data_IF_862799884452
#
_entry.id   IF_862799884452
#
_cell.length_a   1.000
_cell.length_b   1.000
_cell.length_c   1.000
_cell.angle_alpha   90.00
_cell.angle_beta   90.00
_cell.angle_gamma   90.00
#
_symmetry.space_group_name_H-M   'P 1'
#
loop_
_entity.id
_entity.type
_entity.pdbx_description
1 polymer ?
#
# COMPACT_ATOMS: atom_id res chain seq x y z
N UNK A 1 -8.27 -31.56 4.22
CA UNK A 1 -7.13 -30.57 4.36
C UNK A 1 -6.55 -29.99 5.12
N UNK A 2 -5.87 -30.26 6.40
CA UNK A 2 -5.49 -29.50 7.24
C UNK A 2 -3.67 -29.62 7.32
N UNK A 3 -2.76 -28.70 6.30
CA UNK A 3 -1.85 -28.92 6.20
C UNK A 3 -1.40 -28.46 7.75
N UNK A 4 -0.67 -29.14 8.81
CA UNK A 4 -0.31 -28.26 9.82
C UNK A 4 1.05 -26.95 9.62
N UNK A 5 1.67 -27.68 8.51
CA UNK A 5 2.49 -26.41 8.27
C UNK A 5 1.98 -25.26 7.57
N UNK A 6 1.11 -25.15 7.23
CA UNK A 6 0.37 -23.82 6.80
C UNK A 6 -0.61 -22.78 8.07
N UNK A 7 -0.32 -23.33 9.35
CA UNK A 7 -0.38 -23.07 10.72
C UNK A 7 1.19 -21.97 11.05
N UNK A 8 0.59 -21.03 10.90
CA UNK A 8 1.54 -19.53 11.69
C UNK A 8 2.70 -20.12 10.09
N UNK A 9 2.61 -19.76 9.34
CA UNK A 9 3.53 -19.54 8.28
C UNK A 9 3.77 -18.25 8.27
N UNK A 10 2.94 -17.47 8.32
CA UNK A 10 2.85 -16.10 8.29
C UNK A 10 2.67 -15.67 7.05
N UNK A 11 1.21 -16.12 6.14
CA UNK A 11 0.64 -16.16 5.06
C UNK A 11 -1.03 -16.87 5.18
N UNK A 12 -1.82 -16.16 5.21
CA UNK A 12 -2.99 -16.18 5.09
C UNK A 12 -3.44 -17.73 3.96
N UNK A 13 -3.82 -18.35 4.52
CA UNK A 13 -4.03 -20.14 4.09
C UNK A 13 -5.34 -20.00 4.53
N UNK A 14 -6.17 -19.60 6.05
CA UNK A 14 -7.80 -19.41 5.81
C UNK A 14 -8.76 -18.01 5.86
N UNK A 15 -9.71 -18.50 5.65
CA UNK A 15 -10.00 -17.06 5.27
C UNK A 15 -10.95 -16.60 6.32
N UNK A 16 -11.49 -16.83 7.83
CA UNK A 16 -10.99 -16.83 8.70
C UNK A 16 -10.28 -16.01 9.42
N UNK A 17 -8.90 -16.17 8.95
CA UNK A 17 -7.66 -15.67 9.55
C UNK A 17 -7.23 -16.78 10.63
N UNK A 18 -8.16 -17.61 10.64
CA UNK A 18 -7.81 -18.54 11.95
C UNK A 18 -5.78 -19.26 12.36
N UNK A 19 -5.48 -19.50 11.31
CA UNK A 19 -4.47 -19.83 10.63
C UNK A 19 -3.39 -19.03 11.23
N UNK A 20 -3.33 -18.01 11.42
CA UNK A 20 -2.38 -17.09 11.24
C UNK A 20 -3.02 -15.88 12.94
N UNK A 21 -3.97 -16.63 13.63
CA UNK A 21 -4.58 -15.81 14.91
C UNK A 21 -3.28 -15.36 16.05
N UNK A 22 -3.13 -13.56 15.79
CA UNK A 22 -2.25 -13.16 16.53
C UNK A 22 -2.18 -13.71 18.19
N UNK A 23 -3.46 -14.73 18.72
CA UNK A 23 -2.71 -15.00 19.83
C UNK A 23 -2.49 -16.06 20.35
N UNK A 24 -2.75 -16.92 19.33
CA UNK A 24 -1.83 -18.33 19.15
C UNK A 24 -0.23 -18.73 18.64
N UNK A 25 -0.01 -17.61 17.17
CA UNK A 25 1.09 -18.01 16.75
C UNK A 25 2.07 -16.68 16.91
N UNK A 26 3.18 -17.27 17.21
CA UNK A 26 4.24 -16.03 17.43
C UNK A 26 4.90 -15.45 16.28
N UNK A 27 5.25 -14.31 16.80
CA UNK A 27 5.61 -13.10 15.58
C UNK A 27 6.81 -13.96 14.58
N UNK A 28 6.23 -14.10 13.46
CA UNK A 28 7.39 -14.52 12.68
C UNK A 28 8.44 -13.42 12.04
N UNK A 29 9.45 -13.68 11.28
CA UNK A 29 10.31 -12.62 10.79
C UNK A 29 9.30 -11.73 9.74
N UNK A 30 8.27 -12.20 9.04
CA UNK A 30 7.65 -11.69 7.76
C UNK A 30 6.17 -11.75 8.59
N UNK A 31 6.16 -10.75 9.95
CA UNK A 31 4.78 -10.05 10.48
C UNK A 31 5.15 -9.18 11.11
N UNK A 32 4.32 -8.29 11.27
CA UNK A 32 3.94 -7.03 11.22
C UNK A 32 3.90 -7.03 13.06
N UNK A 33 4.46 -6.44 13.82
CA UNK A 33 4.92 -6.18 15.08
C UNK A 33 3.76 -5.37 15.98
N UNK A 34 2.74 -5.04 16.31
CA UNK A 34 1.94 -4.02 17.00
C UNK A 34 2.64 -3.41 18.02
N UNK A 35 3.03 -2.28 17.96
CA UNK A 35 3.67 -1.48 18.68
C UNK A 35 5.03 -2.48 19.50
N UNK A 36 4.27 -2.09 20.85
CA UNK A 36 5.51 -2.43 22.02
C UNK A 36 4.44 -4.14 22.51
N UNK A 37 3.45 -4.72 21.94
CA UNK A 37 2.32 -5.72 22.71
C UNK A 37 3.39 -6.75 21.40
N UNK A 38 3.20 -7.96 22.31
CA UNK A 38 4.04 -8.97 22.19
C UNK A 38 2.85 -10.17 20.46
N UNK A 39 1.82 -8.96 20.49
CA UNK A 39 0.33 -9.41 19.32
C UNK A 39 1.57 -9.13 17.63
N UNK A 40 1.48 -9.73 17.22
CA UNK A 40 1.95 -10.21 15.81
C UNK A 40 0.99 -10.03 14.92
N UNK A 41 0.62 -9.76 13.33
CA UNK A 41 -0.47 -9.48 12.57
C UNK A 41 0.94 -9.75 11.18
N UNK A 42 0.01 -10.86 10.18
CA UNK A 42 0.69 -11.07 8.83
C UNK A 42 1.12 -9.48 8.42
N UNK A 43 1.77 -9.51 7.60
CA UNK A 43 1.88 -8.29 6.88
C UNK A 43 0.37 -8.36 5.79
N UNK A 44 0.42 -9.15 5.35
CA UNK A 44 -1.30 -8.68 3.72
C UNK A 44 -2.43 -7.95 4.81
N UNK A 45 -2.29 -7.57 6.41
CA UNK A 45 -2.98 -7.37 7.44
C UNK A 45 -3.06 -5.74 7.61
N UNK A 46 -1.60 -5.47 7.30
CA UNK A 46 -1.11 -4.20 7.34
C UNK A 46 -1.95 -3.33 6.36
N UNK A 47 -2.64 -2.09 6.84
CA UNK A 47 -3.01 -1.04 5.83
C UNK A 47 -4.04 -1.84 5.30
N UNK A 48 -5.14 -2.67 5.55
CA UNK A 48 -6.13 -3.01 4.98
C UNK A 48 -7.38 -2.71 5.26
N UNK A 49 -7.80 -1.60 6.07
CA UNK A 49 -8.60 -0.78 6.75
C UNK A 49 -9.57 -1.58 7.78
N UNK A 50 -9.03 -2.31 8.27
CA UNK A 50 -9.28 -3.01 9.62
C UNK A 50 -8.65 -3.42 10.92
N UNK A 51 -8.95 -2.79 12.10
CA UNK A 51 -7.81 -2.58 13.17
C UNK A 51 -7.43 -4.02 13.56
N UNK A 52 -6.55 -4.82 13.11
CA UNK A 52 -5.52 -6.27 13.37
C UNK A 52 -5.30 -5.92 15.06
N UNK A 53 -4.81 -5.29 15.53
CA UNK A 53 -3.54 -4.39 16.46
C UNK A 53 -4.64 -3.90 17.32
N UNK A 54 -4.27 -4.20 18.60
CA UNK A 54 -5.28 -3.99 19.78
C UNK A 54 -5.27 -2.22 19.92
N UNK A 55 -4.84 -1.47 19.16
CA UNK A 55 -4.71 0.19 19.36
C UNK A 55 -4.88 0.60 17.61
N UNK A 56 -5.03 -0.59 17.00
CA UNK A 56 -5.04 -0.27 15.30
C UNK A 56 -3.81 0.00 14.51
N UNK A 57 -2.52 -0.37 15.51
CA UNK A 57 -1.26 0.80 15.17
C UNK A 57 -0.82 -0.08 13.57
N UNK A 58 -1.21 -0.79 12.94
CA UNK A 58 -1.03 -1.45 11.62
C UNK A 58 -2.26 -0.97 10.59
N UNK A 59 -2.51 0.09 11.05
CA UNK A 59 -3.77 1.08 10.10
C UNK A 59 -3.29 2.60 10.33
N UNK A 60 -1.92 3.24 11.11
CA UNK A 60 -1.42 3.93 11.17
C UNK A 60 -0.54 4.93 10.53
N UNK A 61 0.08 4.00 9.47
CA UNK A 61 1.07 4.29 8.70
C UNK A 61 1.54 3.84 7.20
N UNK A 62 0.44 4.33 6.41
CA UNK A 62 0.09 3.18 5.46
C UNK A 62 0.83 4.09 3.95
N UNK A 63 0.91 5.03 4.13
CA UNK A 63 2.05 6.29 3.67
C UNK A 63 3.03 6.04 3.80
N UNK A 64 3.65 6.84 2.68
CA UNK A 64 5.74 6.47 2.81
C UNK A 64 5.83 7.78 1.40
N UNK A 65 7.33 8.46 1.93
CA UNK A 65 7.43 9.08 0.99
C UNK A 65 9.01 8.04 0.05
N UNK A 66 8.88 7.78 -1.50
CA UNK A 66 10.26 7.22 -1.43
C UNK A 66 10.74 8.36 -1.86
N UNK A 67 12.17 8.25 -1.43
CA UNK A 67 12.58 9.74 -1.70
C UNK A 67 13.59 9.12 -2.67
N UNK A 68 14.38 9.94 -3.72
CA UNK A 68 14.89 9.78 -4.26
C UNK A 68 16.10 11.65 -4.70
N UNK A 69 15.77 11.84 -3.43
CA UNK A 69 16.39 13.11 -3.58
C UNK A 69 17.59 13.64 -2.05
N UNK A 70 18.30 14.71 -2.33
CA UNK A 70 18.84 15.33 -1.01
C UNK A 70 18.14 16.04 -0.22
N UNK A 71 17.41 15.74 -0.34
CA UNK A 71 16.03 17.03 0.57
C UNK A 71 15.30 16.25 1.03
N UNK A 72 15.20 16.11 2.36
CA UNK A 72 14.02 16.13 3.65
C UNK A 72 13.01 16.17 3.13
N UNK A 73 11.88 14.80 3.47
CA UNK A 73 10.50 15.51 3.00
C UNK A 73 10.34 15.70 1.75
N UNK A 74 11.08 15.14 0.62
CA UNK A 74 10.43 15.48 -0.62
C UNK A 74 10.80 13.94 -1.69
N UNK A 75 9.72 13.31 -1.99
CA UNK A 75 9.45 12.40 -2.91
C UNK A 75 7.88 11.85 -3.42
N UNK A 76 8.15 11.02 -4.13
CA UNK A 76 6.70 10.20 -4.60
C UNK A 76 6.23 9.56 -3.47
N UNK A 77 4.80 9.98 -3.74
CA UNK A 77 3.72 9.31 -2.35
C UNK A 77 3.87 8.10 -2.59
N UNK A 78 3.87 7.60 -1.92
CA UNK A 78 3.47 5.59 -1.91
C UNK A 78 2.61 5.48 -0.69
N UNK A 79 1.58 4.46 -0.98
CA UNK A 79 0.60 3.99 -0.44
C UNK A 79 0.72 2.63 -0.15
N UNK A 80 0.80 1.89 0.72
CA UNK A 80 0.58 0.59 1.29
C UNK A 80 -0.68 0.17 1.33
N UNK A 81 -1.41 -1.10 0.76
CA UNK A 81 -2.47 -1.58 0.97
C UNK A 81 -2.34 -3.07 1.08
N UNK A 82 -2.92 -3.75 1.79
CA UNK A 82 -2.73 -5.26 2.32
C UNK A 82 -1.18 -5.61 2.41
N UNK A 83 -0.35 -4.59 3.00
CA UNK A 83 0.85 -5.37 3.29
C UNK A 83 1.82 -4.76 2.03
N UNK A 84 1.22 -4.39 1.15
CA UNK A 84 1.86 -4.11 -0.30
C UNK A 84 1.95 -2.51 -0.72
N UNK A 85 3.22 -2.52 -0.76
CA UNK A 85 3.49 -0.73 -1.20
C UNK A 85 3.72 -0.25 -2.88
N UNK A 86 2.99 0.39 -2.89
CA UNK A 86 2.64 0.83 -4.46
C UNK A 86 2.35 2.19 -4.58
N UNK A 87 2.79 2.92 -5.65
CA UNK A 87 2.25 4.14 -6.31
C UNK A 87 0.77 4.52 -5.89
N UNK A 88 0.76 5.80 -5.20
CA UNK A 88 -0.83 6.40 -4.76
C UNK A 88 -1.14 6.72 -6.13
N UNK A 89 -2.66 6.70 -6.61
CA UNK A 89 -2.78 6.69 -7.82
C UNK A 89 -4.18 7.99 -7.22
N UNK A 90 -4.12 8.71 -7.94
CA UNK A 90 -4.79 10.17 -7.94
C UNK A 90 -5.79 10.13 -8.87
N UNK A 91 -7.03 10.44 -8.91
CA UNK A 91 -7.69 10.22 -10.18
C UNK A 91 -7.71 11.52 -11.01
N UNK A 92 -7.40 11.87 -12.12
CA UNK A 92 -7.32 12.84 -12.95
C UNK A 92 -8.36 13.99 -12.72
N UNK A 93 -9.94 13.50 -12.49
CA UNK A 93 -11.17 14.22 -12.17
C UNK A 93 -11.34 14.73 -10.85
N UNK A 94 -10.57 14.74 -10.06
CA UNK A 94 -10.90 14.75 -8.80
C UNK A 94 -9.62 16.03 -8.14
N UNK A 95 -10.55 17.27 -7.90
CA UNK A 95 -9.68 18.55 -7.38
C UNK A 95 -8.40 18.21 -6.13
N UNK A 96 -7.61 17.75 -6.13
CA UNK A 96 -6.87 18.04 -4.83
C UNK A 96 -7.47 18.37 -4.22
N UNK A 97 -7.32 18.00 -2.76
CA UNK A 97 -8.09 18.36 -1.19
C UNK A 97 -6.47 18.56 -0.61
N UNK A 98 -6.52 19.85 -0.43
CA UNK A 98 -5.56 20.24 1.05
C UNK A 98 -5.55 19.74 2.01
N UNK A 99 -6.95 19.31 2.33
CA UNK A 99 -6.87 18.96 3.66
C UNK A 99 -6.22 17.39 3.93
N UNK A 100 -7.16 16.69 2.71
CA UNK A 100 -6.49 15.25 2.65
C UNK A 100 -4.51 15.19 2.58
N UNK A 101 -4.21 16.63 1.53
CA UNK A 101 -2.80 16.37 1.76
C UNK A 101 -2.03 16.47 2.59
N UNK A 102 -2.97 16.73 3.84
CA UNK A 102 -2.40 17.66 5.38
C UNK A 102 -2.21 16.53 6.07
N UNK A 103 -3.33 15.75 5.89
CA UNK A 103 -3.24 14.53 6.69
C UNK A 103 -2.25 13.78 6.39
N UNK A 104 -2.38 13.57 5.54
CA UNK A 104 -0.62 12.66 4.66
C UNK A 104 0.49 12.97 5.41
N UNK A 105 0.66 14.06 5.28
CA UNK A 105 1.95 14.86 5.55
C UNK A 105 1.85 14.76 6.88
N UNK A 106 0.90 14.99 7.96
CA UNK A 106 1.09 14.65 9.30
C UNK A 106 0.78 12.68 9.43
N UNK A 107 0.63 11.84 9.11
CA UNK A 107 1.00 10.57 9.06
C UNK A 107 2.01 10.57 9.22
N UNK A 108 3.18 11.15 8.20
CA UNK A 108 4.58 11.03 7.87
C UNK A 108 5.72 12.08 8.79
N UNK A 109 4.61 12.54 9.43
CA UNK A 109 5.17 13.24 10.93
C UNK A 109 5.82 14.41 10.65
N UNK A 110 5.30 15.37 10.05
CA UNK A 110 5.40 16.37 9.20
C UNK A 110 4.09 17.29 9.63
N UNK A 111 4.39 18.93 9.75
CA UNK A 111 3.33 19.67 10.59
C UNK A 111 2.54 20.29 9.34
N UNK A 112 3.75 20.83 7.82
CA UNK A 112 3.02 21.78 7.18
C UNK A 112 3.30 21.10 5.50
N UNK A 113 2.15 20.78 4.51
CA UNK A 113 2.76 20.68 3.24
C UNK A 113 3.17 21.95 2.37
N UNK A 114 4.10 21.88 2.02
CA UNK A 114 5.19 22.86 1.51
C UNK A 114 4.86 22.76 -0.09
N UNK A 115 5.02 21.89 -0.75
CA UNK A 115 4.93 21.25 -2.04
C UNK A 115 4.14 20.92 -2.63
N UNK A 116 3.27 20.38 -3.60
CA UNK A 116 2.25 18.95 -4.04
C UNK A 116 3.01 19.19 -5.83
N UNK A 117 3.76 18.47 -6.26
CA UNK A 117 3.82 18.69 -7.51
C UNK A 117 3.31 16.99 -7.96
N UNK A 118 2.19 16.91 -9.22
CA UNK A 118 1.85 16.04 -9.91
C UNK A 118 2.17 16.00 -11.52
N UNK A 119 2.63 14.59 -11.51
CA UNK A 119 3.25 14.15 -13.06
C UNK A 119 2.45 13.27 -13.47
N UNK A 120 2.31 12.95 -14.67
CA UNK A 120 1.83 11.61 -15.54
C UNK A 120 3.08 10.72 -15.33
N UNK A 121 2.24 9.48 -15.24
CA UNK A 121 3.04 8.73 -14.74
C UNK A 121 4.10 7.75 -15.46
N UNK A 122 3.88 7.92 -16.93
CA UNK A 122 4.39 7.30 -18.36
C UNK A 122 5.45 8.39 -19.34
N UNK A 123 4.59 9.67 -18.86
CA UNK A 123 5.22 10.78 -19.86
C UNK A 123 5.85 11.92 -18.49
N UNK A 124 6.90 12.33 -18.92
CA UNK A 124 8.55 13.09 -18.05
C UNK A 124 7.84 14.66 -18.05
N UNK A 125 5.97 15.02 -18.58
CA UNK A 125 5.31 15.81 -18.61
C UNK A 125 5.00 16.23 -16.62
N UNK A 126 5.66 17.48 -16.21
CA UNK A 126 5.27 17.89 -14.56
C UNK A 126 3.96 18.71 -15.04
N UNK A 127 2.90 18.57 -14.19
CA UNK A 127 1.65 19.07 -14.07
C UNK A 127 1.79 20.28 -13.18
N UNK A 128 2.07 21.84 -14.14
CA UNK A 128 2.27 22.95 -12.90
C UNK A 128 3.39 23.12 -12.75
N UNK A 129 4.09 24.11 -13.31
CA UNK A 129 5.02 25.11 -13.55
C UNK A 129 6.95 24.60 -13.45
N UNK A 130 7.42 25.18 -14.61
CA UNK A 130 8.95 25.65 -15.08
C UNK A 130 9.25 24.43 -16.30
N UNK A 131 9.85 25.16 -17.13
CA UNK A 131 10.27 24.32 -18.38
C UNK A 131 10.63 22.95 -18.57
N UNK A 132 10.89 22.46 -19.31
CA UNK A 132 11.42 21.02 -19.41
C UNK A 132 13.12 21.56 -20.10
N UNK A 133 13.47 20.52 -18.14
CA UNK A 133 14.96 19.65 -18.77
C UNK A 133 14.78 18.59 -17.98
N UNK A 134 15.00 17.63 -18.62
CA UNK A 134 14.97 16.20 -17.54
C UNK A 134 16.43 16.23 -16.70
N UNK A 135 15.93 16.34 -16.09
CA UNK A 135 17.17 16.27 -14.97
C UNK A 135 18.20 14.98 -14.17
N UNK A 136 18.99 15.18 -14.16
CA UNK A 136 20.33 13.76 -13.72
C UNK A 136 19.33 12.67 -12.79
N UNK A 137 18.57 13.85 -11.94
CA UNK A 137 17.68 12.86 -11.09
C UNK A 137 16.38 12.44 -11.37
N UNK A 138 15.88 12.52 -12.81
CA UNK A 138 15.02 11.56 -13.45
C UNK A 138 15.09 10.40 -14.06
N UNK A 139 16.80 10.56 -14.39
CA UNK A 139 16.91 8.67 -14.54
C UNK A 139 17.22 7.76 -13.25
N UNK A 140 17.07 8.39 -12.27
CA UNK A 140 17.14 7.41 -10.73
C UNK A 140 15.91 7.14 -10.44
N UNK A 141 14.94 7.39 -10.75
CA UNK A 141 13.59 6.98 -10.54
C UNK A 141 12.81 5.79 -10.56
N UNK A 142 12.36 5.20 -10.00
CA UNK A 142 11.48 3.76 -10.09
C UNK A 142 10.36 4.23 -10.77
N UNK A 143 10.12 2.96 -11.51
CA UNK A 143 8.96 2.68 -12.13
C UNK A 143 7.51 2.74 -11.69
N UNK A 144 6.73 3.53 -11.58
CA UNK A 144 5.64 3.46 -10.48
C UNK A 144 4.77 2.05 -10.84
N UNK A 145 4.10 1.63 -9.95
CA UNK A 145 3.33 0.37 -9.63
C UNK A 145 2.75 0.46 -8.84
N UNK A 146 1.46 -0.53 -9.26
CA UNK A 146 -0.03 -0.73 -8.58
C UNK A 146 -0.34 -1.83 -7.87
N UNK A 147 -0.65 -1.70 -7.03
CA UNK A 147 -1.59 -3.05 -6.31
C UNK A 147 -2.95 -3.62 -7.03
N UNK A 148 -2.92 -4.64 -7.61
CA UNK A 148 -3.96 -5.17 -8.11
C UNK A 148 -4.59 -6.61 -7.78
N UNK A 149 -6.21 -6.54 -7.17
CA UNK A 149 -6.49 -7.40 -6.67
C UNK A 149 -6.34 -9.02 -7.58
N UNK A 150 -5.72 -10.06 -7.34
CA UNK A 150 -5.10 -11.13 -7.80
C UNK A 150 -6.70 -11.99 -7.63
N UNK A 151 -6.86 -12.13 -6.28
CA UNK A 151 -8.11 -13.10 -5.77
C UNK A 151 -8.97 -12.54 -5.54
N UNK A 152 -10.92 -12.53 -5.97
CA UNK A 152 -11.59 -12.00 -5.76
C UNK A 152 -12.48 -12.91 -5.06
N UNK A 153 -12.16 -14.24 -5.19
CA UNK A 153 -12.79 -15.09 -4.90
C UNK A 153 -11.96 -16.66 -4.49
N UNK A 154 -12.07 -17.18 -3.54
CA UNK A 154 -11.74 -17.74 -2.46
C UNK A 154 -12.55 -19.48 -3.04
N UNK A 155 -11.56 -20.52 -3.63
CA UNK A 155 -12.73 -21.90 -3.89
C UNK A 155 -12.63 -22.39 -2.85
N UNK A 156 -13.53 -22.85 -2.19
CA UNK A 156 -13.62 -24.09 -1.30
C UNK A 156 -14.66 -25.36 -1.65
N UNK A 157 -13.83 -26.52 -1.46
CA UNK A 157 -14.33 -27.76 -2.09
C UNK A 157 -14.92 -28.11 -0.84
N UNK A 158 -16.06 -28.62 -0.93
CA UNK A 158 -17.25 -29.23 0.21
C UNK A 158 -17.73 -30.97 -0.60
N UNK A 159 -16.45 -31.47 -0.67
CA UNK A 159 -16.37 -32.75 -1.18
C UNK A 159 -15.85 -32.79 -2.93
N UNK A 160 -15.83 -34.07 -3.59
CA UNK A 160 -15.21 -34.43 -4.50
C UNK A 160 -16.11 -33.96 -5.57
N UNK A 161 -17.48 -33.25 -5.39
CA UNK A 161 -18.46 -32.91 -6.68
C UNK A 161 -18.78 -31.23 -5.90
N UNK A 162 -18.20 -30.62 -5.19
CA UNK A 162 -18.61 -29.10 -5.07
C UNK A 162 -17.94 -28.20 -4.61
N UNK A 163 -17.68 -27.58 -5.84
CA UNK A 163 -16.88 -26.55 -5.37
C UNK A 163 -17.70 -25.22 -5.12
N UNK A 164 -17.60 -24.36 -3.96
CA UNK A 164 -17.83 -22.78 -4.10
C UNK A 164 -17.01 -22.19 -3.81
N UNK A 165 -17.13 -21.09 -4.55
CA UNK A 165 -16.71 -19.39 -4.98
C UNK A 165 -17.01 -18.67 -3.68
N UNK A 166 -16.75 -18.25 -2.70
CA UNK A 166 -17.16 -17.41 -1.94
C UNK A 166 -15.98 -16.31 -1.54
N UNK A 167 -16.67 -15.48 -1.19
CA UNK A 167 -15.66 -13.92 -1.75
C UNK A 167 -15.08 -13.86 0.09
N UNK A 168 -13.74 -14.01 0.05
CA UNK A 168 -12.90 -14.09 1.03
C UNK A 168 -13.70 -12.68 1.88
N UNK A 169 -13.10 -12.95 3.23
CA UNK A 169 -13.20 -11.68 3.84
C UNK A 169 -12.26 -10.50 3.71
N UNK A 170 -11.19 -10.71 2.67
CA UNK A 170 -10.21 -9.90 2.23
C UNK A 170 -9.20 -10.00 1.02
N UNK A 171 -9.47 -9.20 -0.09
CA UNK A 171 -8.90 -9.31 -1.70
C UNK A 171 -6.94 -10.04 -1.58
N UNK A 172 -6.90 -10.74 -1.87
CA UNK A 172 -5.42 -10.91 -2.05
C UNK A 172 -5.11 -10.05 -3.29
N UNK A 173 -3.25 -9.15 -3.14
CA UNK A 173 -3.00 -8.65 -3.78
C UNK A 173 -1.52 -9.27 -4.61
N UNK A 174 -1.25 -7.78 -5.24
CA UNK A 174 -0.18 -7.97 -6.31
C UNK A 174 0.37 -6.80 -6.97
N UNK A 175 1.59 -6.53 -6.37
CA UNK A 175 2.38 -5.92 -7.32
C UNK A 175 2.63 -5.78 -9.20
N UNK A 176 2.43 -4.56 -9.70
CA UNK A 176 2.59 -4.93 -11.31
C UNK A 176 2.83 -3.45 -11.83
N UNK A 177 3.59 -3.50 -12.74
CA UNK A 177 3.79 -1.75 -13.04
C UNK A 177 2.58 -1.20 -13.68
N UNK A 178 2.20 0.09 -14.03
CA UNK A 178 1.67 1.13 -14.57
C UNK A 178 1.77 1.15 -15.82
N UNK A 179 0.64 0.60 -16.76
CA UNK A 179 0.23 0.75 -18.39
C UNK A 179 -0.21 1.79 -18.87
N UNK A 180 -0.33 1.91 -20.10
CA UNK A 180 -0.43 3.75 -20.34
C UNK A 180 -2.54 4.16 -20.18
N UNK A 181 -3.03 2.75 -19.79
CA UNK A 181 -4.66 3.22 -19.35
C UNK A 181 -4.55 3.59 -18.04
N UNK A 182 -3.81 3.58 -17.28
CA UNK A 182 -3.59 3.80 -16.07
C UNK A 182 -3.14 5.03 -15.53
N UNK A 183 -2.41 5.59 -17.29
CA UNK A 183 -1.35 7.14 -16.91
C UNK A 183 -3.06 7.96 -17.43
N UNK A 184 -3.72 7.64 -17.96
CA UNK A 184 -4.53 8.52 -18.36
C UNK A 184 -5.83 8.92 -17.07
N UNK A 185 -5.77 7.97 -16.25
CA UNK A 185 -6.67 7.98 -15.58
C UNK A 185 -5.89 8.31 -14.44
N UNK A 186 -5.22 8.28 -13.87
CA UNK A 186 -4.16 8.56 -12.67
C UNK A 186 -2.83 9.50 -12.56
N UNK A 187 -2.97 10.02 -12.05
CA UNK A 187 -1.25 10.95 -11.18
C UNK A 187 -0.78 10.72 -10.46
N UNK A 188 0.79 10.84 -10.35
CA UNK A 188 1.41 10.27 -9.21
C UNK A 188 2.01 11.34 -8.88
N UNK A 189 2.23 11.74 -7.51
CA UNK A 189 2.27 12.68 -7.01
C UNK A 189 3.86 12.73 -6.06
N UNK A 190 4.35 13.87 -6.41
CA UNK A 190 5.68 13.99 -5.42
C UNK A 190 4.97 15.34 -4.28
N UNK A 191 5.15 14.68 -3.22
CA UNK A 191 5.32 16.02 -2.01
C UNK A 191 6.33 16.56 -1.29
N UNK A 192 6.48 17.49 -1.30
CA UNK A 192 7.74 18.48 0.04
C UNK A 192 6.40 18.46 1.15
N UNK A 193 6.75 17.71 2.43
CA UNK A 193 6.17 18.03 3.71
C UNK A 193 7.44 18.34 4.52
N UNK A 194 7.16 18.98 5.25
CA UNK A 194 8.14 20.17 6.30
C UNK A 194 7.76 20.20 7.58
N UNK A 195 8.52 20.45 8.37
CA UNK A 195 8.56 19.89 9.88
C UNK A 195 7.37 21.94 10.19
#
# INVERSE_FOLDING_TARGET
ITDPGKICDGVRNCWDKSDENPRVCRCHSTSFRCGESDICVPYDFVCDKERDCPNGEDELYCYALQQNSYEAGYGELMEQSYGIWHSKCFPTTTQFDDEYMKRICEQLGYSQVRKIFGRAIVQSARLRTANQTETPVDKLRRSATKAIVQNKFSKVVINQNHTFYMKPSRPMFKVINWNYEDEQNCHRLELLCAP
#
